data_IF_788530285938
#
_entry.id   IF_788530285938
#
_cell.length_a   1.000
_cell.length_b   1.000
_cell.length_c   1.000
_cell.angle_alpha   90.00
_cell.angle_beta   90.00
_cell.angle_gamma   90.00
#
_symmetry.space_group_name_H-M   'P 1'
#
loop_
_entity.id
_entity.type
_entity.pdbx_description
1 polymer ?
#
# COMPACT_ATOMS: atom_id res chain seq x y z
N UNK A 1 17.62 -15.87 33.29
CA UNK A 1 19.16 -15.14 33.48
C UNK A 1 20.22 -15.33 32.15
N UNK A 2 20.30 -14.85 30.90
CA UNK A 2 20.77 -15.22 30.37
C UNK A 2 22.06 -13.63 29.64
N UNK A 3 23.04 -13.84 29.99
CA UNK A 3 24.06 -12.72 29.17
C UNK A 3 24.16 -12.90 27.86
N UNK A 4 22.88 -11.83 27.53
CA UNK A 4 23.34 -11.71 25.47
C UNK A 4 23.95 -10.37 26.18
N UNK A 5 25.23 -10.63 26.33
CA UNK A 5 26.25 -9.17 26.06
C UNK A 5 27.12 -9.39 24.78
N UNK A 6 26.91 -8.58 23.79
CA UNK A 6 27.22 -7.70 22.93
C UNK A 6 27.71 -8.94 21.53
N UNK A 7 27.57 -10.20 21.64
CA UNK A 7 28.17 -11.21 20.45
C UNK A 7 27.61 -10.44 19.59
N UNK A 8 27.66 -9.69 19.02
CA UNK A 8 27.40 -9.50 17.07
C UNK A 8 27.32 -8.39 17.19
N UNK A 9 27.78 -7.37 18.03
CA UNK A 9 27.57 -6.05 17.66
C UNK A 9 29.30 -5.69 16.76
N UNK A 10 29.46 -5.48 15.68
CA UNK A 10 30.52 -4.85 15.05
C UNK A 10 31.08 -3.81 15.40
N UNK A 11 30.78 -3.37 16.63
CA UNK A 11 31.56 -1.81 17.00
C UNK A 11 32.63 -2.52 17.47
N UNK A 12 33.87 -1.82 17.03
CA UNK A 12 35.52 -2.03 17.74
C UNK A 12 36.17 -2.96 17.20
N UNK A 13 34.97 -3.38 15.95
CA UNK A 13 35.80 -4.76 15.43
C UNK A 13 36.71 -3.90 13.91
N UNK A 14 38.19 -4.53 14.47
CA UNK A 14 39.28 -4.01 13.39
C UNK A 14 38.83 -4.00 11.85
N UNK A 15 38.12 -5.67 11.15
CA UNK A 15 37.78 -5.49 10.38
C UNK A 15 36.54 -4.99 9.50
N UNK A 16 36.27 -4.22 10.22
CA UNK A 16 35.24 -3.05 9.83
C UNK A 16 35.65 -2.02 9.96
N UNK A 17 36.79 -1.34 10.62
CA UNK A 17 37.38 -0.15 10.66
C UNK A 17 37.85 0.01 9.62
N UNK A 18 38.92 -0.91 9.01
CA UNK A 18 39.70 -1.26 7.95
C UNK A 18 38.87 -1.57 6.73
N UNK A 19 37.77 -1.89 6.73
CA UNK A 19 36.91 -2.19 5.71
C UNK A 19 36.95 -1.18 4.18
N UNK A 20 37.82 -1.58 3.43
CA UNK A 20 37.55 -0.63 2.09
C UNK A 20 36.47 -1.74 1.16
N UNK A 21 35.46 -0.60 0.95
CA UNK A 21 34.75 -0.81 0.14
C UNK A 21 34.93 -0.95 -1.67
N UNK A 22 34.76 -2.30 -2.30
CA UNK A 22 34.54 -2.21 -3.33
C UNK A 22 33.72 -2.11 -3.93
N UNK A 23 33.25 -1.83 -5.04
CA UNK A 23 31.52 -1.25 -6.10
C UNK A 23 31.40 -2.78 -6.74
N UNK A 24 30.47 -3.00 -5.51
CA UNK A 24 29.88 -4.33 -6.21
C UNK A 24 28.74 -4.20 -7.38
N UNK A 25 28.22 -4.61 -8.45
CA UNK A 25 26.83 -4.97 -8.99
C UNK A 25 25.59 -4.89 -7.96
N UNK A 26 25.71 -5.69 -7.35
CA UNK A 26 24.47 -5.58 -5.94
C UNK A 26 24.27 -4.51 -5.58
N UNK A 27 25.30 -3.13 -5.57
CA UNK A 27 24.87 -2.00 -5.22
C UNK A 27 23.20 -1.46 -5.46
N UNK A 28 22.97 -2.05 -6.90
CA UNK A 28 22.09 -1.62 -7.95
C UNK A 28 20.47 -2.40 -7.44
N UNK A 29 20.93 -3.22 -6.81
CA UNK A 29 19.54 -3.49 -6.24
C UNK A 29 18.49 -2.74 -5.81
N UNK A 30 18.79 -2.12 -4.58
CA UNK A 30 18.19 -1.11 -4.09
C UNK A 30 17.58 0.44 -4.90
N UNK A 31 18.10 -0.06 -6.22
CA UNK A 31 17.87 0.97 -7.44
C UNK A 31 16.73 0.17 -7.75
N UNK A 32 16.42 -0.99 -8.27
CA UNK A 32 15.42 -1.90 -8.66
C UNK A 32 14.33 -1.04 -8.36
N UNK A 33 13.54 -0.75 -7.22
CA UNK A 33 12.47 0.17 -6.93
C UNK A 33 12.41 1.22 -7.69
N UNK A 34 13.22 2.26 -8.36
CA UNK A 34 13.19 2.78 -9.01
C UNK A 34 12.58 3.48 -10.40
N UNK A 35 12.64 2.15 -10.80
CA UNK A 35 12.02 1.70 -12.16
C UNK A 35 10.72 1.42 -12.16
N UNK A 36 9.63 1.10 -11.08
CA UNK A 36 8.35 1.00 -11.13
C UNK A 36 7.90 1.99 -10.39
N UNK A 37 8.71 2.75 -9.74
CA UNK A 37 8.01 4.25 -8.77
C UNK A 37 8.11 4.93 -9.82
N UNK A 38 8.98 5.34 -10.32
CA UNK A 38 8.72 6.99 -11.01
C UNK A 38 7.17 6.77 -12.34
N UNK A 39 7.81 5.70 -12.89
CA UNK A 39 6.16 5.47 -13.55
C UNK A 39 4.46 5.72 -12.86
N UNK A 40 4.26 4.67 -11.76
CA UNK A 40 3.26 4.88 -10.94
C UNK A 40 3.36 6.02 -9.77
N UNK A 41 4.11 7.48 -9.83
CA UNK A 41 4.07 8.32 -9.32
C UNK A 41 3.08 9.14 -10.48
N UNK A 42 3.58 8.78 -11.53
CA UNK A 42 2.82 9.38 -12.77
C UNK A 42 1.02 9.12 -13.12
N UNK A 43 1.19 7.49 -12.72
CA UNK A 43 -0.03 7.24 -12.36
C UNK A 43 -0.85 7.55 -11.34
N UNK A 44 -0.56 7.69 -10.08
CA UNK A 44 -0.83 8.34 -9.11
C UNK A 44 -1.70 9.89 -9.23
N UNK A 45 -0.46 10.70 -9.69
CA UNK A 45 -0.85 12.13 -10.34
C UNK A 45 -2.04 12.15 -10.92
N UNK A 46 -1.77 11.21 -12.15
CA UNK A 46 -2.82 11.45 -13.02
C UNK A 46 -4.46 10.77 -12.67
N UNK A 47 -4.32 9.76 -11.46
CA UNK A 47 -5.49 9.81 -10.68
C UNK A 47 -6.01 10.62 -10.52
N UNK A 48 -5.08 11.19 -9.41
CA UNK A 48 -5.37 12.51 -8.50
C UNK A 48 -6.22 13.61 -8.88
N UNK A 49 -5.65 13.72 -10.60
CA UNK A 49 -5.69 15.25 -11.04
C UNK A 49 -7.22 14.77 -11.89
N UNK A 50 -7.38 12.81 -11.77
CA UNK A 50 -8.92 12.71 -13.10
C UNK A 50 -10.12 12.92 -11.80
N UNK A 51 -9.84 12.40 -10.30
CA UNK A 51 -10.79 12.83 -9.17
C UNK A 51 -10.98 14.25 -8.60
N UNK A 52 -10.03 15.09 -9.06
CA UNK A 52 -9.97 16.44 -8.62
C UNK A 52 -10.77 17.04 -10.18
N UNK A 53 -10.54 16.38 -11.49
CA UNK A 53 -11.67 16.90 -12.75
C UNK A 53 -12.77 16.47 -12.54
N UNK A 54 -13.68 15.86 -11.44
CA UNK A 54 -14.95 15.32 -11.63
C UNK A 54 -15.75 16.62 -11.33
N UNK A 55 -16.33 16.85 -12.22
CA UNK A 55 -17.56 17.81 -11.75
C UNK A 55 -18.72 17.46 -10.77
N UNK A 56 -18.56 18.37 -9.77
CA UNK A 56 -19.66 18.13 -8.91
C UNK A 56 -21.31 17.92 -8.84
N UNK A 57 -21.54 17.34 -10.44
CA UNK A 57 -22.63 17.12 -11.46
C UNK A 57 -23.42 16.24 -11.00
N UNK A 58 -23.10 15.40 -10.06
CA UNK A 58 -24.14 13.98 -9.51
C UNK A 58 -24.28 14.49 -7.91
N UNK A 59 -24.09 15.52 -7.73
CA UNK A 59 -25.00 16.28 -6.54
C UNK A 59 -25.82 16.63 -6.93
N UNK A 60 -26.16 17.04 -8.13
CA UNK A 60 -27.15 18.35 -8.53
C UNK A 60 -28.57 17.11 -8.78
N UNK A 61 -28.61 16.37 -8.31
CA UNK A 61 -30.70 15.64 -8.26
C UNK A 61 -31.08 16.36 -7.22
N UNK A 62 -32.22 17.42 -7.55
CA UNK A 62 -33.41 17.59 -6.90
C UNK A 62 -33.42 17.35 -5.54
N UNK A 63 -33.11 18.12 -4.53
CA UNK A 63 -33.98 17.29 -2.95
C UNK A 63 -34.14 19.17 -2.76
N UNK A 64 -35.12 19.07 -1.93
CA UNK A 64 -36.18 20.60 -1.13
C UNK A 64 -34.84 20.80 -0.13
N UNK A 65 -34.63 22.44 -0.47
CA UNK A 65 -33.75 22.95 0.23
C UNK A 65 -33.60 22.65 1.78
N UNK A 66 -34.62 22.12 2.32
CA UNK A 66 -34.12 21.93 3.47
C UNK A 66 -33.67 20.75 4.31
N UNK A 67 -33.54 19.70 3.36
CA UNK A 67 -33.39 18.04 3.27
C UNK A 67 -31.70 18.21 3.17
N UNK A 68 -31.88 19.31 1.63
CA UNK A 68 -30.31 19.36 1.20
C UNK A 68 -29.20 19.70 2.04
N UNK A 69 -29.90 20.94 3.16
CA UNK A 69 -29.26 21.75 4.40
C UNK A 69 -28.51 20.64 4.97
N UNK A 70 -29.62 19.65 5.66
CA UNK A 70 -29.85 18.75 6.81
C UNK A 70 -28.91 17.48 6.07
N UNK A 71 -28.76 17.00 4.90
CA UNK A 71 -27.57 16.23 4.31
C UNK A 71 -26.32 16.78 4.00
N UNK A 72 -25.96 18.43 3.57
CA UNK A 72 -25.10 18.63 3.56
C UNK A 72 -24.28 18.86 5.22
N UNK A 73 -25.22 19.18 6.09
CA UNK A 73 -24.55 18.89 7.57
C UNK A 73 -24.31 18.09 8.17
N UNK A 74 -25.20 17.01 7.32
CA UNK A 74 -24.63 15.47 8.19
C UNK A 74 -23.08 14.81 7.16
N UNK A 75 -22.88 15.59 5.83
CA UNK A 75 -21.58 15.30 5.31
C UNK A 75 -20.87 16.25 5.56
N UNK A 76 -20.90 17.18 6.68
CA UNK A 76 -19.98 18.24 6.79
C UNK A 76 -19.67 17.12 8.29
N UNK A 77 -20.32 17.10 8.90
CA UNK A 77 -20.05 16.12 10.52
C UNK A 77 -19.44 14.95 10.05
N UNK A 78 -19.59 14.59 9.23
CA UNK A 78 -18.98 12.69 8.79
C UNK A 78 -17.76 13.71 8.41
N UNK A 79 -17.47 14.53 7.11
CA UNK A 79 -16.29 14.90 7.42
C UNK A 79 -15.36 15.34 8.63
N UNK A 80 -15.80 15.75 9.26
CA UNK A 80 -15.24 16.65 10.54
C UNK A 80 -14.68 15.70 11.43
N UNK A 81 -15.53 14.73 11.73
CA UNK A 81 -15.39 13.46 12.51
C UNK A 81 -14.24 12.44 11.92
N UNK A 82 -14.64 12.07 10.66
CA UNK A 82 -13.51 11.16 9.82
C UNK A 82 -12.08 12.19 10.05
N UNK A 83 -11.72 14.21 10.05
CA UNK A 83 -10.87 14.16 10.08
C UNK A 83 -10.35 14.47 11.56
N UNK A 84 -10.91 14.31 12.60
CA UNK A 84 -10.63 14.68 14.08
C UNK A 84 -10.96 13.46 14.79
N UNK A 85 -11.15 12.19 13.84
CA UNK A 85 -10.78 10.99 14.41
C UNK A 85 -10.21 9.94 13.72
N UNK A 86 -10.08 9.63 12.74
CA UNK A 86 -9.76 9.01 12.09
C UNK A 86 -7.98 9.46 11.89
N UNK A 87 -8.05 10.93 11.44
CA UNK A 87 -6.27 11.63 11.70
C UNK A 87 -5.59 11.19 12.60
N UNK A 88 -5.93 11.84 13.86
CA UNK A 88 -5.41 10.87 15.15
C UNK A 88 -5.23 9.78 15.47
N UNK A 89 -6.03 8.93 14.88
CA UNK A 89 -6.39 7.32 15.25
C UNK A 89 -4.61 6.85 14.49
N UNK A 90 -4.75 7.25 12.56
CA UNK A 90 -3.59 6.79 12.04
C UNK A 90 -2.57 7.42 12.51
N UNK A 91 -2.26 8.65 13.11
CA UNK A 91 -1.25 8.61 13.40
C UNK A 91 -0.67 8.38 15.22
N UNK A 92 -1.64 7.88 15.99
CA UNK A 92 -1.74 7.14 17.48
C UNK A 92 -1.11 6.15 17.19
N UNK A 93 -1.81 4.75 16.19
CA UNK A 93 -1.71 3.53 15.96
C UNK A 93 0.24 3.40 15.38
N UNK A 94 0.49 4.26 14.43
CA UNK A 94 2.15 3.89 14.50
C UNK A 94 3.19 4.32 15.53
N UNK A 95 2.42 5.37 16.70
CA UNK A 95 3.30 5.54 17.57
C UNK A 95 2.93 4.53 18.72
N UNK A 96 2.14 4.20 19.03
CA UNK A 96 1.81 3.06 20.33
C UNK A 96 2.63 1.45 19.31
N UNK A 97 2.14 1.34 18.26
CA UNK A 97 3.30 0.68 18.14
C UNK A 97 4.80 0.11 17.76
N UNK A 98 5.02 1.41 17.62
CA UNK A 98 6.66 2.13 17.58
C UNK A 98 7.03 2.34 19.75
N UNK A 99 5.91 2.07 20.59
CA UNK A 99 6.23 3.02 22.05
C UNK A 99 7.30 2.18 22.57
N UNK A 100 6.66 0.29 22.69
CA UNK A 100 7.84 -0.36 22.54
C UNK A 100 9.55 -0.57 22.81
N UNK A 101 9.81 0.33 21.20
CA UNK A 101 11.32 0.67 21.30
C UNK A 101 12.04 1.68 21.81
N UNK A 102 11.11 2.83 22.78
CA UNK A 102 11.37 3.63 23.42
C UNK A 102 12.85 3.17 24.20
N UNK A 103 12.98 2.47 25.18
CA UNK A 103 13.88 2.14 25.90
C UNK A 103 14.88 1.00 25.68
N UNK A 104 14.95 0.70 24.14
CA UNK A 104 15.84 -0.29 23.75
C UNK A 104 16.95 0.86 23.39
N UNK A 105 18.14 -0.54 23.31
CA UNK A 105 19.36 -0.11 22.43
C UNK A 105 19.79 -0.59 21.10
N UNK A 106 20.21 0.49 20.48
CA UNK A 106 20.24 0.46 18.55
C UNK A 106 21.60 -0.12 19.03
N UNK A 107 22.36 -1.66 18.61
CA UNK A 107 23.81 -2.06 17.74
C UNK A 107 23.92 -2.29 16.41
N UNK A 108 24.81 -1.78 16.10
CA UNK A 108 25.17 -2.52 14.54
C UNK A 108 25.69 -4.00 14.59
N UNK A 109 24.89 -5.19 13.62
CA UNK A 109 25.27 -6.28 13.20
C UNK A 109 25.36 -6.98 11.87
N UNK A 110 26.57 -7.14 11.63
CA UNK A 110 26.44 -8.11 10.27
C UNK A 110 25.70 -9.04 9.57
N UNK A 111 25.00 -8.26 8.53
CA UNK A 111 24.17 -9.57 8.14
C UNK A 111 24.58 -10.54 7.54
N UNK A 112 23.78 -11.52 7.43
CA UNK A 112 23.53 -13.59 7.49
C UNK A 112 23.92 -13.61 6.32
N UNK A 113 24.28 -14.99 6.03
CA UNK A 113 23.90 -15.05 4.67
C UNK A 113 22.68 -15.30 3.45
N UNK A 114 22.38 -14.52 2.39
CA UNK A 114 23.53 -14.59 1.59
C UNK A 114 24.24 -13.32 1.24
N UNK A 115 24.10 -12.73 2.36
CA UNK A 115 24.56 -11.06 2.23
C UNK A 115 26.43 -10.70 2.29
N UNK A 116 27.13 -10.35 1.48
CA UNK A 116 28.45 -10.51 1.77
C UNK A 116 28.85 -9.45 2.69
N UNK A 117 30.18 -9.75 2.93
CA UNK A 117 30.73 -9.15 4.23
C UNK A 117 30.82 -7.65 3.92
N UNK A 118 30.60 -6.88 5.03
CA UNK A 118 30.42 -5.61 5.17
C UNK A 118 28.64 -4.67 4.53
N UNK A 119 27.80 -5.74 4.65
CA UNK A 119 26.67 -5.33 5.13
C UNK A 119 25.98 -5.93 6.41
N UNK A 120 25.46 -4.13 6.51
CA UNK A 120 25.28 -4.17 8.26
C UNK A 120 23.63 -3.68 8.52
N UNK A 121 22.97 -4.23 9.28
CA UNK A 121 22.03 -4.21 9.79
C UNK A 121 21.96 -3.39 11.62
N UNK A 122 20.79 -2.73 11.53
CA UNK A 122 20.59 -2.09 12.94
C UNK A 122 19.82 -3.24 13.64
N UNK A 123 20.31 -3.50 14.56
CA UNK A 123 19.30 -4.42 15.52
C UNK A 123 18.92 -3.49 16.78
N UNK A 124 18.46 -3.70 17.82
CA UNK A 124 17.88 -3.17 18.95
C UNK A 124 18.35 -4.53 20.06
N UNK A 125 18.32 -4.37 21.25
CA UNK A 125 18.04 -5.42 22.56
C UNK A 125 17.48 -4.38 23.51
N UNK A 126 16.86 -5.60 24.15
CA UNK A 126 16.08 -4.76 25.60
C UNK A 126 14.64 -3.55 25.43
N UNK A 127 13.89 -4.37 24.36
CA UNK A 127 12.51 -3.94 24.50
C UNK A 127 11.95 -4.10 25.31
N UNK A 128 10.83 -3.30 25.73
CA UNK A 128 10.01 -2.94 26.67
C UNK A 128 9.42 -4.93 26.95
N UNK A 129 9.65 -5.18 28.31
CA UNK A 129 9.34 -6.69 28.53
C UNK A 129 9.53 -7.49 27.62
N UNK A 130 10.77 -7.07 27.12
CA UNK A 130 11.58 -8.17 25.93
C UNK A 130 10.72 -8.69 24.97
N UNK A 131 9.89 -7.92 24.40
CA UNK A 131 8.89 -8.19 23.42
C UNK A 131 9.66 -7.93 21.93
N UNK A 132 9.88 -8.39 21.01
CA UNK A 132 10.38 -8.63 19.97
C UNK A 132 9.34 -8.13 19.10
N UNK A 133 9.95 -7.17 18.32
CA UNK A 133 9.01 -6.28 17.09
C UNK A 133 8.03 -7.57 16.01
N UNK A 134 8.90 -8.60 15.49
CA UNK A 134 7.92 -9.48 15.04
C UNK A 134 6.78 -10.10 15.17
N UNK A 135 6.61 -9.97 16.59
CA UNK A 135 5.63 -10.60 17.21
C UNK A 135 4.27 -9.61 16.66
N UNK A 136 4.46 -8.20 16.90
CA UNK A 136 3.80 -7.34 16.40
C UNK A 136 3.23 -7.09 15.01
N UNK A 137 4.32 -7.63 14.22
CA UNK A 137 4.23 -7.39 12.68
C UNK A 137 3.29 -8.74 12.71
N UNK A 138 3.30 -9.77 13.22
CA UNK A 138 2.44 -10.91 12.91
C UNK A 138 1.46 -10.54 13.38
N UNK A 139 1.21 -10.13 14.46
CA UNK A 139 -0.08 -10.34 14.72
C UNK A 139 -0.95 -9.32 14.28
N UNK A 140 -0.63 -7.90 13.74
CA UNK A 140 -0.86 -6.92 13.19
C UNK A 140 -1.55 -7.74 11.21
N UNK A 141 -0.24 -8.57 10.79
CA UNK A 141 -0.48 -8.22 9.78
C UNK A 141 -1.45 -9.83 9.63
N UNK A 142 -1.60 -10.74 10.55
CA UNK A 142 -2.79 -11.23 10.66
C UNK A 142 -4.45 -10.98 10.87
N UNK A 143 -4.15 -9.81 11.78
CA UNK A 143 -4.95 -9.41 11.73
C UNK A 143 -5.72 -8.47 10.69
N UNK A 144 -4.99 -7.70 10.34
CA UNK A 144 -5.46 -7.30 9.44
C UNK A 144 -5.87 -8.06 7.62
N UNK A 145 -5.15 -9.00 7.57
CA UNK A 145 -5.54 -10.44 6.67
C UNK A 145 -6.43 -10.73 6.54
N UNK A 146 -7.25 -10.96 8.20
CA UNK A 146 -8.42 -11.61 8.43
C UNK A 146 -9.92 -10.31 7.85
N UNK A 147 -9.20 -9.47 8.06
CA UNK A 147 -10.04 -7.99 7.70
C UNK A 147 -10.39 -8.10 6.49
N UNK A 148 -9.18 -7.79 5.74
CA UNK A 148 -9.20 -7.83 4.53
C UNK A 148 -9.66 -8.68 3.54
N UNK A 149 -9.69 -9.72 3.78
CA UNK A 149 -10.24 -10.97 3.38
C UNK A 149 -12.05 -10.74 3.88
N UNK A 150 -12.55 -10.62 4.45
CA UNK A 150 -13.59 -10.38 5.39
C UNK A 150 -14.31 -9.41 4.64
N UNK A 151 -13.95 -8.03 4.08
CA UNK A 151 -14.41 -7.01 3.68
C UNK A 151 -14.31 -7.24 1.70
N UNK A 152 -13.22 -8.03 1.92
CA UNK A 152 -13.45 -8.06 0.34
C UNK A 152 -14.22 -9.28 -0.22
N UNK A 153 -14.50 -10.36 1.02
CA UNK A 153 -15.90 -11.61 0.65
C UNK A 153 -16.91 -10.66 0.93
N UNK A 154 -17.62 -10.25 1.49
CA UNK A 154 -18.62 -9.45 1.84
C UNK A 154 -19.03 -8.31 0.82
N UNK A 155 -18.26 -7.12 0.02
CA UNK A 155 -18.48 -7.32 -1.01
C UNK A 155 -18.53 -7.56 -2.22
N UNK A 156 -17.76 -8.95 -2.56
CA UNK A 156 -18.12 -9.53 -3.54
C UNK A 156 -19.86 -10.55 -3.48
N UNK A 157 -19.73 -10.66 -2.30
CA UNK A 157 -21.25 -11.25 -2.69
C UNK A 157 -21.96 -10.10 -2.42
N UNK A 158 -21.99 -8.90 -2.08
CA UNK A 158 -22.98 -7.64 -2.82
C UNK A 158 -22.59 -7.41 -4.06
N UNK A 159 -21.87 -7.87 -4.86
CA UNK A 159 -22.06 -7.77 -6.00
C UNK A 159 -22.45 -8.92 -7.06
N UNK A 160 -22.63 -9.86 -6.31
CA UNK A 160 -22.99 -10.89 -6.40
C UNK A 160 -24.88 -10.84 -6.65
N UNK A 161 -24.72 -10.63 -5.15
CA UNK A 161 -26.70 -10.15 -4.84
C UNK A 161 -27.08 -9.44 -5.42
N UNK A 162 -26.52 -8.21 -5.85
CA UNK A 162 -27.10 -7.16 -7.53
C UNK A 162 -27.67 -6.40 -6.71
N UNK A 163 -27.68 -5.66 -5.02
CA UNK A 163 -28.61 -4.82 -4.17
C UNK A 163 -28.47 -3.41 -4.87
N UNK A 164 -29.16 -3.00 -5.93
CA UNK A 164 -28.93 -1.74 -6.62
C UNK A 164 -30.39 -1.82 -7.24
N UNK A 165 -31.57 -2.37 -6.78
CA UNK A 165 -32.49 -2.64 -7.09
C UNK A 165 -33.42 -1.55 -7.51
N UNK A 166 -33.30 0.04 -7.42
CA UNK A 166 -33.96 1.39 -7.56
C UNK A 166 -33.02 2.34 -8.93
N UNK A 167 -31.67 1.70 -9.40
CA UNK A 167 -30.94 2.54 -10.05
C UNK A 167 -31.45 2.21 -11.61
N UNK A 168 -31.35 3.47 -12.58
CA UNK A 168 -31.25 3.20 -13.68
C UNK A 168 -30.43 2.54 -14.30
N UNK A 169 -30.53 1.64 -15.71
CA UNK A 169 -29.76 0.65 -15.80
C UNK A 169 -28.29 1.16 -16.67
N UNK A 170 -28.08 2.14 -16.90
CA UNK A 170 -26.44 3.05 -16.89
C UNK A 170 -25.91 3.30 -15.84
N UNK A 171 -26.77 3.75 -14.76
CA UNK A 171 -26.30 4.28 -13.36
C UNK A 171 -25.50 2.82 -12.57
N UNK A 172 -26.74 1.52 -12.66
CA UNK A 172 -26.42 0.42 -12.47
C UNK A 172 -25.01 -0.10 -12.61
N UNK A 173 -24.49 0.09 -13.95
CA UNK A 173 -23.81 -0.67 -14.70
C UNK A 173 -22.42 0.08 -14.33
N UNK A 174 -22.35 1.34 -14.50
CA UNK A 174 -21.36 2.16 -13.63
C UNK A 174 -20.58 2.01 -12.40
N UNK A 175 -22.00 1.75 -11.78
CA UNK A 175 -21.74 1.63 -10.07
C UNK A 175 -21.41 -0.06 -9.76
N UNK A 176 -22.16 -1.03 -10.43
CA UNK A 176 -21.10 -2.63 -10.32
C UNK A 176 -19.64 -2.18 -11.26
N UNK A 177 -19.39 -1.07 -12.23
CA UNK A 177 -18.04 -1.68 -12.39
C UNK A 177 -16.94 -0.45 -11.59
N UNK A 178 -17.97 0.31 -11.11
CA UNK A 178 -16.22 0.68 -10.07
C UNK A 178 -16.56 0.34 -8.66
N UNK A 179 -17.81 -0.33 -8.07
CA UNK A 179 -17.37 -1.09 -6.64
C UNK A 179 -16.54 -2.51 -7.29
N UNK A 180 -16.39 -3.15 -8.49
CA UNK A 180 -16.04 -4.47 -8.94
C UNK A 180 -14.12 -3.76 -9.16
N UNK A 181 -13.84 -2.58 -9.07
CA UNK A 181 -12.33 -2.11 -9.50
C UNK A 181 -12.05 -1.88 -7.82
N UNK A 182 -13.03 -1.48 -6.96
CA UNK A 182 -12.40 -1.46 -5.43
C UNK A 182 -12.33 -2.85 -5.11
N UNK A 183 -13.18 -4.01 -5.06
CA UNK A 183 -12.72 -5.24 -5.75
C UNK A 183 -11.61 -5.72 -5.52
N UNK A 184 -11.08 -5.82 -6.88
CA UNK A 184 -9.70 -6.01 -7.07
C UNK A 184 -8.65 -5.50 -6.42
N UNK A 185 -8.91 -4.24 -6.09
CA UNK A 185 -8.23 -3.13 -5.20
C UNK A 185 -7.85 -4.02 -3.59
N UNK A 186 -9.02 -4.30 -3.18
CA UNK A 186 -8.69 -5.12 -1.85
C UNK A 186 -8.46 -6.41 -1.77
N UNK A 187 -8.51 -6.80 -2.81
CA UNK A 187 -7.84 -8.26 -3.44
C UNK A 187 -5.96 -8.17 -2.91
N UNK A 188 -5.43 -7.07 -3.86
CA UNK A 188 -4.16 -6.66 -4.23
C UNK A 188 -3.90 -6.15 -2.72
N UNK A 189 -4.72 -6.02 -2.04
CA UNK A 189 -4.24 -5.23 -0.84
C UNK A 189 -3.78 -6.14 0.31
N UNK A 190 -3.66 -7.37 -0.20
CA UNK A 190 -3.84 -8.87 0.34
C UNK A 190 -2.05 -9.37 0.72
N UNK A 191 -1.58 -9.40 -0.88
CA UNK A 191 -0.07 -9.81 -1.21
C UNK A 191 0.74 -9.15 0.01
N UNK A 192 0.89 -7.99 0.50
CA UNK A 192 1.82 -7.73 1.77
C UNK A 192 1.67 -8.10 3.03
N UNK A 193 0.05 -8.13 3.17
CA UNK A 193 -0.13 -9.04 4.34
C UNK A 193 0.32 -10.12 4.75
N UNK A 194 0.10 -10.92 3.15
CA UNK A 194 0.95 -12.64 3.47
C UNK A 194 2.32 -12.83 3.34
N UNK A 195 3.14 -11.73 2.79
CA UNK A 195 4.49 -11.46 2.87
C UNK A 195 5.23 -11.30 4.04
N UNK A 196 4.37 -10.35 4.44
CA UNK A 196 4.99 -9.72 5.91
C UNK A 196 4.71 -11.05 7.18
N UNK A 197 3.31 -11.71 7.16
CA UNK A 197 3.16 -12.86 7.90
C UNK A 197 4.51 -14.19 7.98
N UNK A 198 4.39 -14.51 6.52
CA UNK A 198 5.74 -15.37 5.95
C UNK A 198 7.00 -14.50 6.63
N UNK A 199 7.56 -13.66 6.20
CA UNK A 199 8.68 -13.16 6.94
C UNK A 199 8.75 -13.11 8.64
N UNK A 200 8.08 -13.13 9.01
CA UNK A 200 7.75 -12.85 10.51
C UNK A 200 7.61 -14.33 11.18
N UNK A 201 6.99 -14.88 10.36
CA UNK A 201 6.97 -16.12 11.08
C UNK A 201 8.55 -17.35 11.03
N UNK A 202 8.94 -16.70 9.58
CA UNK A 202 10.47 -17.54 9.83
C UNK A 202 11.41 -16.77 10.48
N UNK A 203 11.25 -15.07 10.88
CA UNK A 203 11.99 -14.39 11.85
C UNK A 203 11.97 -14.98 13.33
N UNK A 204 10.67 -16.16 13.54
CA UNK A 204 10.43 -16.53 14.74
C UNK A 204 10.79 -18.03 15.09
N UNK A 205 10.33 -18.94 13.92
CA UNK A 205 10.74 -20.09 13.88
C UNK A 205 11.95 -20.60 13.59
N UNK A 206 12.67 -20.30 12.30
CA UNK A 206 14.08 -19.68 11.86
C UNK A 206 14.88 -18.89 11.66
N UNK A 207 15.70 -18.45 12.53
CA UNK A 207 16.16 -17.12 12.47
C UNK A 207 17.25 -17.12 11.40
N UNK A 208 17.89 -18.50 11.16
CA UNK A 208 19.28 -18.21 10.42
C UNK A 208 19.10 -18.22 9.17
N UNK A 209 17.65 -18.54 8.39
CA UNK A 209 17.01 -18.40 6.98
C UNK A 209 16.50 -17.10 6.49
N UNK A 210 16.06 -16.19 8.20
CA UNK A 210 15.59 -15.07 8.21
C UNK A 210 16.07 -13.93 6.96
N UNK A 211 17.28 -13.95 6.39
CA UNK A 211 18.06 -13.37 5.89
C UNK A 211 17.86 -13.49 4.17
N UNK A 212 17.17 -14.74 4.03
CA UNK A 212 17.05 -14.99 2.48
C UNK A 212 15.19 -14.38 2.41
N UNK A 213 14.67 -14.60 3.68
CA UNK A 213 13.29 -14.27 3.13
C UNK A 213 12.77 -12.14 3.74
N UNK A 214 13.72 -12.04 3.77
CA UNK A 214 13.33 -10.90 4.09
C UNK A 214 13.46 -9.65 3.00
N UNK A 215 14.00 -9.96 1.91
CA UNK A 215 13.32 -9.45 0.75
C UNK A 215 12.26 -9.35 0.24
N UNK A 216 11.88 -10.74 0.52
CA UNK A 216 10.12 -10.68 0.02
C UNK A 216 8.80 -9.53 1.10
N UNK A 217 9.75 -9.41 2.02
CA UNK A 217 9.22 -8.12 2.68
C UNK A 217 8.46 -6.99 1.88
N UNK A 218 9.84 -6.87 1.33
CA UNK A 218 10.18 -5.38 0.47
C UNK A 218 9.18 -5.59 -0.65
N UNK A 219 9.73 -6.08 -1.55
CA UNK A 219 8.88 -6.93 -2.10
C UNK A 219 7.16 -6.68 -2.31
N UNK A 220 6.88 -6.96 -1.12
CA UNK A 220 5.38 -7.34 -1.22
C UNK A 220 4.76 -6.00 -0.48
N UNK A 221 5.32 -5.52 0.11
CA UNK A 221 4.63 -3.82 0.02
C UNK A 221 5.00 -2.70 -0.93
N UNK A 222 6.06 -3.34 -2.15
CA UNK A 222 6.39 -2.12 -2.68
C UNK A 222 5.25 -2.47 -4.04
N UNK A 223 4.87 -3.86 -3.90
CA UNK A 223 3.43 -4.39 -5.20
C UNK A 223 2.39 -4.22 -4.52
N UNK A 224 2.26 -3.42 -3.39
CA UNK A 224 0.44 -2.84 -2.10
C UNK A 224 0.56 -1.62 -3.30
N UNK A 225 1.65 -0.75 -2.99
CA UNK A 225 1.95 0.85 -3.19
C UNK A 225 2.12 0.88 -4.53
N UNK A 226 2.27 0.02 -5.38
CA UNK A 226 2.32 -0.46 -7.04
C UNK A 226 1.11 -0.78 -7.31
N UNK A 227 0.72 -1.55 -7.07
CA UNK A 227 -0.46 -2.44 -7.48
C UNK A 227 -2.02 -1.55 -7.21
N UNK A 228 -1.95 -1.33 -6.51
CA UNK A 228 -3.25 -0.29 -6.29
C UNK A 228 -3.79 1.03 -7.18
N UNK A 229 -2.78 1.79 -7.19
CA UNK A 229 -3.03 2.79 -8.24
C UNK A 229 -3.24 2.32 -9.58
N UNK A 230 -2.47 1.19 -10.05
CA UNK A 230 -2.63 1.12 -11.33
C UNK A 230 -3.96 0.18 -11.90
N UNK A 231 -4.61 -0.57 -10.38
CA UNK A 231 -5.47 -1.11 -10.75
C UNK A 231 -6.65 -0.41 -10.93
N UNK A 232 -6.24 0.48 -10.14
CA UNK A 232 -7.66 1.69 -9.87
C UNK A 232 -7.88 2.48 -11.07
N UNK A 233 -6.49 2.91 -11.79
CA UNK A 233 -6.35 3.48 -13.28
C UNK A 233 -7.30 2.42 -14.28
N UNK A 234 -6.25 1.59 -14.29
CA UNK A 234 -6.88 0.83 -15.59
C UNK A 234 -8.23 0.44 -15.28
N UNK A 235 -8.70 -0.11 -14.08
CA UNK A 235 -10.46 -0.93 -14.04
C UNK A 235 -11.35 0.20 -14.27
N UNK A 236 -11.21 1.54 -13.56
CA UNK A 236 -12.25 2.55 -12.92
C UNK A 236 -12.88 3.03 -13.76
N UNK A 237 -14.02 2.83 -14.12
CA UNK A 237 -14.74 3.36 -15.37
C UNK A 237 -14.65 4.99 -15.75
N UNK A 238 -14.49 5.75 -14.87
CA UNK A 238 -14.50 7.03 -14.95
C UNK A 238 -12.61 7.59 -15.87
N UNK A 239 -11.85 6.29 -15.28
CA UNK A 239 -10.55 6.87 -16.68
C UNK A 239 -10.31 5.79 -17.64
N UNK A 240 -11.47 4.51 -18.06
CA UNK A 240 -12.04 4.20 -19.07
C UNK A 240 -12.36 5.08 -19.97
N UNK A 241 -13.58 5.47 -19.42
CA UNK A 241 -14.26 6.39 -20.21
C UNK A 241 -13.38 8.05 -21.15
N UNK A 242 -12.94 8.09 -20.19
CA UNK A 242 -11.99 9.25 -20.45
C UNK A 242 -10.93 8.63 -21.39
N UNK A 243 -10.30 7.62 -21.14
CA UNK A 243 -9.27 6.89 -22.17
C UNK A 243 -10.27 6.40 -23.63
N UNK A 244 -11.58 5.71 -23.26
CA UNK A 244 -11.93 5.74 -24.83
C UNK A 244 -12.66 6.53 -25.57
N UNK A 245 -13.22 7.75 -25.16
CA UNK A 245 -12.91 9.14 -25.50
C UNK A 245 -11.99 9.86 -26.39
N UNK A 246 -10.44 9.48 -25.48
CA UNK A 246 -9.63 9.97 -26.22
C UNK A 246 -9.29 9.35 -27.21
N UNK A 247 -9.20 8.17 -27.32
CA UNK A 247 -8.72 6.78 -28.80
C UNK A 247 -9.77 7.20 -29.75
N UNK A 248 -11.17 7.63 -29.39
CA UNK A 248 -12.25 7.94 -30.56
C UNK A 248 -11.81 9.10 -31.26
N UNK A 249 -11.30 10.23 -30.47
CA UNK A 249 -10.83 11.27 -30.74
C UNK A 249 -9.76 11.40 -31.97
N UNK A 250 -8.67 10.61 -31.56
CA UNK A 250 -7.41 10.38 -32.06
C UNK A 250 -7.72 9.83 -33.50
N UNK A 251 -8.65 8.56 -33.42
CA UNK A 251 -8.85 7.92 -34.65
C UNK A 251 -9.65 8.43 -35.83
N UNK A 252 -10.91 9.76 -35.43
CA UNK A 252 -11.65 10.59 -35.97
C UNK A 252 -9.97 11.46 -36.52
N UNK A 253 -9.62 12.34 -35.91
CA UNK A 253 -8.53 12.95 -36.63
C UNK A 253 -7.23 12.14 -37.64
N UNK A 254 -7.09 11.18 -37.34
CA UNK A 254 -6.38 10.06 -38.17
C UNK A 254 -7.21 9.73 -39.49
N UNK A 255 -8.12 9.69 -39.40
CA UNK A 255 -9.24 9.37 -40.40
C UNK A 255 -9.27 10.69 -41.33
N UNK A 256 -9.85 11.68 -41.35
CA UNK A 256 -9.61 13.13 -41.47
C UNK A 256 -8.05 13.14 -42.32
N UNK A 257 -6.71 13.35 -41.33
CA UNK A 257 -5.84 13.51 -42.44
C UNK A 257 -5.25 12.33 -43.77
N UNK A 258 -5.91 11.58 -43.24
CA UNK A 258 -5.12 10.19 -44.42
C UNK A 258 -6.36 10.76 -45.69
N UNK A 259 -7.46 11.74 -45.41
CA UNK A 259 -8.60 12.01 -46.68
C UNK A 259 -8.28 12.94 -47.33
N UNK A 260 -7.19 13.98 -46.62
CA UNK A 260 -6.51 15.56 -46.85
C UNK A 260 -5.83 15.68 -47.79
N UNK A 261 -4.56 14.19 -47.96
CA UNK A 261 -3.43 13.63 -48.62
C UNK A 261 -3.25 12.95 -49.96
N UNK A 262 -4.89 13.12 -50.41
CA UNK A 262 -5.36 12.82 -51.94
C UNK A 262 -6.09 13.72 -52.74
#
# INVERSE_FOLDING_TARGET
MNSFNGVNSIHGIQNYIDFDYELNPYILIPFLPLIYIIPTMFVMWKVFKGYQTQPLNLAKMTFDGHLFFLLMLYFIIRVLVMKWCIFPILFLVPLVCVSFMIPSMGYCRQLGRPFPFGSIDIYYTRGFLGLRRSYFILALSFICWICSAALSSVMYFKLRTGIMHNASSYTRKLAKRAEFSISITLISAIVPFITNTIVSITTLWTPDIMFYFILLRLIGNDFETVMMPWILYVTHPIFREKREKKTKKTNCVLKISHRTTI
#
